data_IF_835729466170
#
_entry.id   IF_835729466170
#
_cell.length_a   1.000
_cell.length_b   1.000
_cell.length_c   1.000
_cell.angle_alpha   90.00
_cell.angle_beta   90.00
_cell.angle_gamma   90.00
#
_symmetry.space_group_name_H-M   'P 1'
#
loop_
_entity.id
_entity.type
_entity.pdbx_description
1 polymer ?
#
# COMPACT_ATOMS: atom_id res chain seq x y z
N UNK A 1 -13.01 18.41 29.30
CA UNK A 1 -12.90 17.37 28.62
C UNK A 1 -13.55 15.77 28.89
N UNK A 2 -14.40 15.36 28.57
CA UNK A 2 -15.46 13.74 29.01
C UNK A 2 -14.78 13.38 29.55
N UNK A 3 -14.56 12.35 30.29
CA UNK A 3 -13.78 10.88 30.23
C UNK A 3 -13.43 10.02 29.90
N UNK A 4 -14.37 10.43 28.48
CA UNK A 4 -14.18 9.56 27.25
C UNK A 4 -13.02 9.88 26.79
N UNK A 5 -12.74 10.89 26.65
CA UNK A 5 -11.37 11.35 25.81
C UNK A 5 -10.14 10.94 26.33
N UNK A 6 -9.65 10.73 27.64
CA UNK A 6 -8.53 10.50 28.54
C UNK A 6 -8.31 8.78 28.11
N UNK A 7 -8.91 8.08 27.45
CA UNK A 7 -8.78 6.44 27.22
C UNK A 7 -8.30 6.43 25.01
N UNK A 8 -7.28 7.47 25.02
CA UNK A 8 -6.80 7.16 23.84
C UNK A 8 -7.25 7.86 21.89
N UNK A 9 -8.41 7.51 21.75
CA UNK A 9 -9.04 8.10 20.52
C UNK A 9 -9.88 9.58 20.69
N UNK A 10 -8.90 10.51 20.73
CA UNK A 10 -9.24 11.66 20.13
C UNK A 10 -8.22 12.48 19.24
N UNK A 11 -9.04 13.59 18.55
CA UNK A 11 -8.28 14.23 17.41
C UNK A 11 -7.35 15.33 17.78
N UNK A 12 -6.32 15.35 17.48
CA UNK A 12 -5.19 16.46 18.05
C UNK A 12 -4.95 17.06 16.63
N UNK A 13 -4.31 18.59 17.40
CA UNK A 13 -3.64 19.40 15.98
C UNK A 13 -2.65 18.33 15.43
N UNK A 14 -2.81 18.57 14.17
CA UNK A 14 -1.65 18.11 13.26
C UNK A 14 -1.96 16.65 12.96
N UNK A 15 -3.28 16.19 13.63
CA UNK A 15 -3.65 14.56 12.96
C UNK A 15 -4.24 14.87 11.49
N UNK A 16 -4.25 13.71 11.17
CA UNK A 16 -5.57 13.23 9.74
C UNK A 16 -6.33 12.54 10.17
N UNK A 17 -7.68 13.85 9.42
CA UNK A 17 -8.72 12.91 9.24
C UNK A 17 -9.74 12.87 8.20
N UNK A 18 -9.86 11.59 8.28
CA UNK A 18 -11.13 11.35 7.00
C UNK A 18 -12.48 12.04 7.17
N UNK A 19 -12.89 12.89 6.56
CA UNK A 19 -14.15 13.62 6.69
C UNK A 19 -15.30 12.88 5.33
N UNK A 20 -15.97 12.16 5.78
CA UNK A 20 -17.09 11.55 4.93
C UNK A 20 -18.35 12.38 4.81
N UNK A 21 -18.55 12.74 3.54
CA UNK A 21 -19.92 12.58 3.00
C UNK A 21 -21.17 11.42 3.14
N UNK A 22 -20.49 10.87 1.94
CA UNK A 22 -21.17 9.43 1.27
C UNK A 22 -20.25 8.62 0.75
N UNK A 23 -20.31 7.33 0.33
CA UNK A 23 -19.46 6.32 -0.31
C UNK A 23 -18.52 7.28 -1.14
N UNK A 24 -18.94 7.98 -1.67
CA UNK A 24 -18.07 8.83 -3.20
C UNK A 24 -17.04 10.02 -2.30
N UNK A 25 -18.06 10.70 -1.78
CA UNK A 25 -17.16 12.04 -0.97
C UNK A 25 -17.10 11.96 -0.26
N UNK A 26 -15.26 11.58 0.07
CA UNK A 26 -14.65 11.51 0.97
C UNK A 26 -13.78 12.40 1.08
N UNK A 27 -12.70 12.67 1.65
CA UNK A 27 -11.83 14.02 2.08
C UNK A 27 -10.73 13.35 3.32
N UNK A 28 -9.11 13.20 2.51
CA UNK A 28 -8.32 13.40 3.49
C UNK A 28 -7.68 14.77 4.20
N UNK A 29 -7.71 15.53 5.42
CA UNK A 29 -7.29 16.60 5.66
C UNK A 29 -6.40 16.62 7.08
N UNK A 30 -5.45 17.17 7.07
CA UNK A 30 -4.34 17.60 8.07
C UNK A 30 -5.34 18.54 8.88
N UNK A 31 -5.59 18.75 10.07
CA UNK A 31 -6.46 19.22 11.16
C UNK A 31 -5.16 20.05 11.78
N UNK A 32 -5.53 21.22 12.06
CA UNK A 32 -4.82 22.88 11.79
C UNK A 32 -6.07 23.74 12.64
N UNK A 33 -5.04 24.07 13.97
CA UNK A 33 -5.79 25.01 14.70
C UNK A 33 -6.28 26.31 13.55
N UNK A 34 -7.34 26.87 13.89
CA UNK A 34 -7.52 28.14 13.82
C UNK A 34 -7.93 27.95 12.19
N UNK A 35 -7.82 26.91 11.53
CA UNK A 35 -8.11 26.80 9.90
C UNK A 35 -9.86 26.07 10.27
N UNK A 36 -10.47 26.00 8.51
CA UNK A 36 -11.22 25.60 8.18
C UNK A 36 -11.64 24.14 7.19
N UNK A 37 -12.23 23.76 7.17
CA UNK A 37 -12.44 22.73 6.23
C UNK A 37 -13.82 23.06 5.16
N UNK A 38 -13.18 23.16 4.12
CA UNK A 38 -14.44 24.01 3.06
C UNK A 38 -14.45 22.94 2.05
N UNK A 39 -15.88 22.08 1.48
CA UNK A 39 -16.43 21.81 0.62
C UNK A 39 -17.30 22.33 -0.03
N UNK A 40 -17.92 21.56 -0.96
CA UNK A 40 -19.44 21.84 -1.70
C UNK A 40 -20.22 21.85 -0.80
N UNK A 41 -20.17 21.61 0.13
CA UNK A 41 -21.49 20.86 1.58
C UNK A 41 -21.45 22.07 2.45
N UNK A 42 -20.38 22.85 2.30
CA UNK A 42 -20.28 24.17 3.07
C UNK A 42 -19.06 23.86 3.99
N UNK A 43 -18.74 24.72 5.11
CA UNK A 43 -17.29 24.68 5.87
C UNK A 43 -17.65 24.18 7.80
N UNK A 44 -16.68 24.07 8.32
CA UNK A 44 -16.80 23.60 9.37
C UNK A 44 -15.46 24.32 10.36
N UNK A 45 -15.12 23.95 11.41
CA UNK A 45 -13.55 24.89 11.98
C UNK A 45 -13.22 23.81 12.49
N UNK A 46 -11.68 23.28 11.94
CA UNK A 46 -10.98 22.57 13.44
C UNK A 46 -11.03 22.26 14.29
N UNK A 47 -11.33 23.55 15.25
CA UNK A 47 -11.69 23.83 16.38
C UNK A 47 -12.52 22.90 17.11
N UNK A 48 -14.02 22.91 15.82
CA UNK A 48 -15.05 22.01 16.56
C UNK A 48 -14.47 20.81 16.57
N UNK A 49 -13.59 20.12 15.68
CA UNK A 49 -13.15 18.82 16.09
C UNK A 49 -12.18 18.38 16.99
N UNK A 50 -10.98 19.02 17.30
CA UNK A 50 -10.18 19.16 17.97
C UNK A 50 -10.41 19.13 19.42
N UNK A 51 -9.75 17.72 20.14
CA UNK A 51 -10.37 17.40 21.73
C UNK A 51 -11.37 16.08 21.57
N UNK A 52 -11.96 16.27 20.95
CA UNK A 52 -13.10 15.15 20.36
C UNK A 52 -13.13 13.92 19.87
N UNK A 53 -13.77 12.52 19.98
CA UNK A 53 -13.30 11.37 20.05
C UNK A 53 -13.56 10.95 18.05
N UNK A 54 -12.26 9.98 17.29
CA UNK A 54 -12.58 10.14 16.27
C UNK A 54 -14.50 9.42 15.96
N UNK A 55 -14.90 9.45 15.45
CA UNK A 55 -16.28 8.37 14.92
C UNK A 55 -17.56 9.68 15.06
N UNK A 56 -17.15 10.66 15.09
CA UNK A 56 -18.39 12.18 15.70
C UNK A 56 -18.84 12.25 14.21
N UNK A 57 -19.65 12.90 14.56
CA UNK A 57 -20.23 13.48 13.46
C UNK A 57 -20.69 15.18 13.41
N UNK A 58 -20.60 15.16 12.43
CA UNK A 58 -19.89 17.66 12.45
C UNK A 58 -20.99 18.14 11.55
N UNK A 59 -21.90 18.81 11.98
CA UNK A 59 -22.61 20.10 10.88
C UNK A 59 -21.82 20.96 9.81
N UNK A 60 -21.97 21.17 9.05
CA UNK A 60 -21.62 22.13 8.67
C UNK A 60 -22.30 23.62 8.59
N UNK A 61 -21.71 24.88 8.02
CA UNK A 61 -23.11 26.02 8.13
C UNK A 61 -24.14 25.80 7.25
N UNK A 62 -24.12 24.77 6.20
CA UNK A 62 -25.25 24.27 5.45
C UNK A 62 -26.36 23.29 6.31
N UNK A 63 -26.17 23.09 7.19
CA UNK A 63 -26.94 22.36 8.06
C UNK A 63 -26.58 20.61 7.39
N UNK A 64 -25.54 20.70 6.68
CA UNK A 64 -25.31 19.28 6.08
C UNK A 64 -24.10 18.35 7.51
N UNK A 65 -24.75 17.43 7.42
CA UNK A 65 -23.99 16.20 8.35
C UNK A 65 -22.68 15.65 7.73
N UNK A 66 -21.46 15.56 8.29
CA UNK A 66 -20.52 15.08 8.07
C UNK A 66 -19.69 13.97 8.86
N UNK A 67 -19.13 12.94 8.61
CA UNK A 67 -18.31 11.99 9.71
C UNK A 67 -17.17 12.31 9.50
N UNK A 68 -16.18 12.43 10.51
CA UNK A 68 -14.71 12.40 10.72
C UNK A 68 -14.52 10.59 11.59
N UNK A 69 -13.81 10.46 10.93
CA UNK A 69 -12.98 9.30 11.08
C UNK A 69 -11.46 9.16 10.79
N UNK A 70 -10.94 7.93 11.96
CA UNK A 70 -9.36 8.25 11.45
C UNK A 70 -9.33 7.49 10.59
N UNK A 71 -8.36 7.72 9.47
CA UNK A 71 -7.95 7.66 7.98
C UNK A 71 -7.59 5.90 7.95
N UNK A 72 -7.90 5.13 7.60
CA UNK A 72 -7.35 3.66 7.02
C UNK A 72 -6.08 3.77 6.47
N UNK A 73 -5.24 2.75 5.96
CA UNK A 73 -3.90 2.78 5.13
C UNK A 73 -4.96 3.11 3.54
N UNK A 74 -6.02 2.13 3.56
CA UNK A 74 -6.39 2.05 1.93
C UNK A 74 -7.19 3.49 1.66
N UNK A 75 -7.55 4.14 3.00
CA UNK A 75 -8.33 5.92 2.39
C UNK A 75 -7.09 6.69 1.96
N UNK A 76 -5.66 6.16 2.46
CA UNK A 76 -4.49 7.39 1.72
C UNK A 76 -3.90 6.95 0.57
N UNK A 77 -4.37 5.39 0.06
CA UNK A 77 -4.12 5.05 -1.43
C UNK A 77 -4.89 5.73 -2.29
N UNK A 78 -6.32 5.86 -2.01
CA UNK A 78 -6.97 6.30 -3.38
C UNK A 78 -6.43 8.38 -3.51
N UNK A 79 -5.66 8.80 -2.37
CA UNK A 79 -5.31 10.08 -2.48
C UNK A 79 -4.02 10.50 -3.25
N UNK A 80 -2.99 9.32 -3.16
CA UNK A 80 -1.81 9.67 -4.04
C UNK A 80 -1.86 9.94 -5.42
N UNK A 81 -1.07 10.58 -5.84
CA UNK A 81 -0.49 11.20 -7.24
C UNK A 81 -0.13 9.73 -8.01
N UNK A 82 -1.45 9.37 -9.22
CA UNK A 82 -0.91 8.31 -9.52
C UNK A 82 -0.30 9.21 -11.02
N UNK A 83 1.26 8.18 -11.58
CA UNK A 83 1.49 8.48 -12.97
C UNK A 83 1.41 6.95 -13.16
N UNK A 84 1.46 6.16 -12.50
CA UNK A 84 1.70 4.76 -13.20
C UNK A 84 0.32 3.84 -12.29
N UNK A 85 0.08 2.57 -13.08
CA UNK A 85 -0.83 1.77 -12.05
C UNK A 85 -0.19 1.31 -11.13
N UNK A 86 -1.22 1.00 -9.89
CA UNK A 86 -1.33 0.54 -8.71
C UNK A 86 -1.39 -0.96 -8.17
N UNK A 87 -1.07 -1.65 -7.40
CA UNK A 87 -1.54 -2.48 -6.69
C UNK A 87 -3.09 -1.96 -6.52
N UNK A 88 -4.07 -3.25 -6.58
CA UNK A 88 -5.17 -2.84 -5.99
C UNK A 88 -5.59 -3.13 -4.31
N UNK A 89 -6.24 -2.61 -3.15
CA UNK A 89 -6.19 -2.70 -1.94
C UNK A 89 -6.47 -4.91 -1.98
N UNK A 90 -7.27 -5.14 -2.84
CA UNK A 90 -7.66 -6.72 -2.42
C UNK A 90 -6.73 -7.22 -3.08
N UNK A 91 -5.41 -6.86 -4.17
CA UNK A 91 -3.96 -7.73 -4.12
C UNK A 91 -3.10 -7.34 -3.00
N UNK A 92 -2.95 -6.22 -2.63
CA UNK A 92 -2.18 -5.51 -1.81
C UNK A 92 -2.76 -6.86 0.06
N UNK A 93 -3.55 -6.78 0.31
CA UNK A 93 -4.19 -7.46 1.48
C UNK A 93 -3.31 -8.66 1.36
N UNK A 94 -3.79 -9.75 0.09
CA UNK A 94 -3.35 -11.01 0.00
C UNK A 94 -2.01 -10.85 -0.16
N UNK A 95 -1.17 -10.19 -0.76
CA UNK A 95 0.16 -9.93 -0.87
C UNK A 95 1.06 -10.15 0.49
N UNK A 96 0.12 -9.24 1.16
CA UNK A 96 0.80 -9.00 2.40
C UNK A 96 0.87 -10.50 3.46
N UNK A 97 -0.42 -11.08 3.52
CA UNK A 97 -0.49 -12.33 4.07
C UNK A 97 0.38 -13.74 3.32
N UNK A 98 0.35 -13.24 2.32
CA UNK A 98 1.09 -14.50 1.75
C UNK A 98 2.52 -14.61 1.29
N UNK A 99 3.42 -13.15 1.67
CA UNK A 99 4.70 -12.91 1.50
C UNK A 99 5.59 -13.09 3.50
N UNK A 100 4.57 -13.36 4.38
CA UNK A 100 5.51 -13.38 5.24
C UNK A 100 5.95 -12.14 6.07
N UNK A 101 5.00 -10.96 5.71
CA UNK A 101 5.39 -9.87 6.31
C UNK A 101 5.10 -9.73 7.66
N UNK A 102 5.68 -8.79 8.53
CA UNK A 102 5.86 -9.05 10.00
C UNK A 102 5.95 -7.39 10.41
N UNK A 103 6.59 -7.11 11.80
CA UNK A 103 6.85 -6.36 12.24
C UNK A 103 8.39 -6.67 12.03
N UNK A 104 9.92 -6.03 12.18
CA UNK A 104 11.04 -6.42 11.77
C UNK A 104 11.53 -6.94 10.35
N UNK A 105 10.48 -7.47 9.62
CA UNK A 105 10.79 -7.67 8.28
C UNK A 105 11.80 -6.54 7.46
N UNK A 106 12.60 -7.34 6.96
CA UNK A 106 13.43 -6.39 5.78
C UNK A 106 13.22 -7.04 4.30
N UNK A 107 12.85 -5.83 3.83
CA UNK A 107 12.12 -5.96 2.43
C UNK A 107 12.91 -5.28 1.25
N UNK A 108 13.39 -5.71 -0.19
CA UNK A 108 13.44 -5.46 -1.50
C UNK A 108 11.96 -5.22 -1.69
N UNK A 109 12.21 -3.70 -2.61
CA UNK A 109 10.90 -3.51 -3.20
C UNK A 109 11.48 -3.07 -5.07
N UNK A 110 11.19 -3.76 -6.02
CA UNK A 110 11.78 -3.18 -7.02
C UNK A 110 10.64 -2.67 -7.95
N UNK A 111 10.44 -2.08 -8.63
CA UNK A 111 9.64 -0.99 -9.12
C UNK A 111 8.59 -0.43 -8.24
N UNK A 112 9.39 1.13 -7.74
CA UNK A 112 9.21 1.70 -6.40
C UNK A 112 7.50 2.91 -7.66
N UNK A 113 7.71 2.97 -8.89
CA UNK A 113 6.19 3.46 -9.22
C UNK A 113 5.97 4.81 -8.19
N UNK A 114 4.94 4.78 -8.01
CA UNK A 114 4.16 5.91 -6.95
C UNK A 114 4.06 5.97 -5.63
N UNK A 115 5.07 4.96 -4.89
CA UNK A 115 5.12 4.33 -3.55
C UNK A 115 4.04 4.01 -3.17
N UNK A 116 2.60 3.55 -3.76
CA UNK A 116 1.61 2.82 -3.38
C UNK A 116 1.95 1.34 -2.17
N UNK A 117 2.34 0.52 -3.39
CA UNK A 117 3.34 -0.43 -2.33
C UNK A 117 3.89 -0.34 -1.33
N UNK A 118 5.09 -0.10 -2.00
CA UNK A 118 6.32 1.25 -0.38
C UNK A 118 5.58 1.33 0.39
N UNK A 119 4.55 2.06 0.28
CA UNK A 119 3.72 2.26 1.73
C UNK A 119 3.04 1.62 2.61
N UNK A 120 2.64 0.64 1.86
CA UNK A 120 1.93 -0.31 2.45
C UNK A 120 2.96 -1.79 3.41
N UNK A 121 3.70 -1.96 2.49
CA UNK A 121 5.25 -2.30 3.01
C UNK A 121 5.95 -2.17 4.28
N UNK A 122 6.14 -0.81 4.16
CA UNK A 122 6.81 0.50 5.07
C UNK A 122 5.71 0.78 6.38
N UNK A 123 4.50 0.25 6.06
CA UNK A 123 3.41 0.11 7.28
C UNK A 123 3.65 -0.98 8.68
N UNK A 124 3.82 -2.10 7.36
CA UNK A 124 3.82 -3.40 8.36
C UNK A 124 5.05 -3.82 8.56
N UNK A 125 5.90 -3.48 8.10
CA UNK A 125 7.40 -3.71 8.86
C UNK A 125 7.86 -2.90 10.26
N UNK A 126 6.89 -1.71 10.43
CA UNK A 126 7.14 -1.01 12.06
C UNK A 126 7.35 -2.30 13.00
N UNK A 127 8.29 -1.91 14.08
CA UNK A 127 8.73 -0.68 14.03
C UNK A 127 10.34 -0.69 14.15
N UNK A 128 10.35 -1.61 12.98
CA UNK A 128 11.98 -2.58 13.49
C UNK A 128 12.99 -2.70 12.37
N UNK A 129 11.81 -2.92 10.98
CA UNK A 129 12.21 -3.58 9.79
C UNK A 129 12.34 -2.38 8.97
N UNK A 130 12.31 -2.85 7.49
CA UNK A 130 12.91 -1.59 6.70
C UNK A 130 12.84 -2.28 4.98
N UNK A 131 11.89 -1.16 4.16
CA UNK A 131 11.96 -1.68 2.82
C UNK A 131 13.19 -0.50 2.00
N UNK A 132 13.58 -1.26 1.43
CA UNK A 132 14.90 -0.81 0.31
C UNK A 132 14.09 -0.93 -0.88
N UNK A 133 13.67 0.17 -1.28
CA UNK A 133 12.95 -0.09 -2.64
C UNK A 133 13.84 0.68 -3.93
N UNK A 134 13.80 -0.29 -5.13
CA UNK A 134 14.53 0.42 -6.16
C UNK A 134 13.42 1.46 -7.50
N UNK A 135 13.67 2.26 -8.07
CA UNK A 135 13.63 2.55 -9.37
C UNK A 135 14.47 3.42 -9.83
N UNK A 136 14.22 3.17 -11.32
CA UNK A 136 15.42 3.89 -12.01
C UNK A 136 15.11 4.72 -12.67
N UNK A 137 13.75 5.33 -12.93
CA UNK A 137 13.01 6.43 -13.39
C UNK A 137 13.12 7.59 -12.26
N UNK A 138 13.98 8.65 -12.36
CA UNK A 138 14.17 9.40 -11.33
C UNK A 138 12.74 10.33 -11.20
N UNK A 139 11.81 10.41 -12.56
CA UNK A 139 11.17 11.24 -12.03
C UNK A 139 9.79 10.39 -11.23
N UNK A 140 9.58 9.19 -11.26
CA UNK A 140 8.88 8.28 -10.43
C UNK A 140 9.39 7.98 -9.17
N UNK A 141 10.72 7.70 -8.89
CA UNK A 141 11.64 7.99 -7.54
C UNK A 141 10.92 9.06 -6.82
N UNK A 142 11.37 10.71 -7.21
CA UNK A 142 10.66 11.75 -6.87
C UNK A 142 9.33 11.85 -6.55
N UNK A 143 8.42 11.19 -7.04
CA UNK A 143 6.96 11.18 -7.04
C UNK A 143 6.48 10.82 -5.72
N UNK A 144 7.03 8.98 -5.67
CA UNK A 144 7.55 8.02 -4.59
C UNK A 144 7.53 8.66 -3.21
N UNK A 145 8.72 9.20 -2.84
CA UNK A 145 9.31 9.99 -1.90
C UNK A 145 8.35 10.92 -1.57
N UNK A 146 8.26 11.87 -2.42
CA UNK A 146 7.00 12.91 -2.11
C UNK A 146 5.67 12.80 -1.95
N UNK A 147 4.84 11.96 -2.44
CA UNK A 147 4.05 10.95 -2.10
C UNK A 147 3.77 10.18 -0.30
N UNK A 148 5.04 9.39 -0.47
CA UNK A 148 5.18 8.77 1.36
C UNK A 148 5.28 9.77 2.23
N UNK A 149 5.50 11.28 2.06
CA UNK A 149 6.16 12.41 2.81
C UNK A 149 4.87 12.82 3.10
N UNK A 150 3.69 13.07 2.34
CA UNK A 150 2.38 13.28 1.87
C UNK A 150 1.47 12.98 2.89
N UNK A 151 1.84 11.77 2.98
CA UNK A 151 0.72 10.53 4.02
C UNK A 151 1.35 10.93 5.37
N UNK A 152 2.64 11.41 5.86
CA UNK A 152 3.27 12.25 6.92
C UNK A 152 2.52 10.56 8.57
N UNK A 153 2.57 9.66 8.43
CA UNK A 153 2.87 8.68 8.42
C UNK A 153 4.08 8.20 9.19
N UNK A 154 5.43 9.01 8.86
CA UNK A 154 6.80 9.01 9.24
C UNK A 154 7.35 7.76 8.77
N UNK A 155 6.54 7.47 8.00
CA UNK A 155 7.01 5.52 6.93
C UNK A 155 8.70 6.32 6.19
N UNK A 156 8.96 7.32 6.20
CA UNK A 156 9.99 7.44 5.47
C UNK A 156 11.65 7.03 6.50
N UNK A 157 11.15 7.07 7.69
CA UNK A 157 11.96 6.12 8.58
C UNK A 157 12.45 4.33 8.15
N UNK A 158 11.18 3.81 7.87
CA UNK A 158 11.42 2.75 7.36
C UNK A 158 11.83 2.45 5.89
N UNK A 159 11.66 3.34 5.24
CA UNK A 159 12.32 3.04 3.71
C UNK A 159 13.76 3.88 3.54
N UNK A 160 14.50 3.05 2.66
CA UNK A 160 15.23 3.64 1.70
C UNK A 160 15.13 3.76 0.01
N UNK A 161 15.08 4.94 -0.41
CA UNK A 161 15.25 4.84 -1.58
C UNK A 161 16.71 4.80 -2.47
N UNK A 162 16.39 3.87 -3.45
CA UNK A 162 17.25 4.06 -4.57
C UNK A 162 17.01 4.22 -5.88
N UNK A 163 17.69 5.17 -6.74
CA UNK A 163 17.26 5.39 -7.71
C UNK A 163 18.83 4.14 -8.88
N UNK A 164 18.62 3.49 -8.33
CA UNK A 164 19.40 2.15 -9.49
C UNK A 164 18.43 1.25 -10.33
N UNK A 165 18.98 0.91 -10.97
CA UNK A 165 18.68 -0.35 -12.02
C UNK A 165 18.59 -1.57 -11.29
N UNK A 166 17.50 -2.43 -11.14
CA UNK A 166 17.44 -3.95 -10.32
C UNK A 166 17.82 -4.82 -11.12
N UNK A 167 18.23 -4.80 -12.35
CA UNK A 167 18.63 -5.70 -13.47
C UNK A 167 20.03 -5.49 -13.06
N UNK A 168 20.68 -4.59 -12.71
CA UNK A 168 22.64 -4.47 -12.33
C UNK A 168 22.71 -5.29 -10.41
N UNK A 169 21.51 -5.80 -10.05
CA UNK A 169 21.29 -6.83 -8.80
C UNK A 169 21.03 -5.73 -7.40
N UNK A 170 21.26 -6.14 -6.59
CA UNK A 170 20.73 -5.47 -5.30
C UNK A 170 22.06 -5.19 -4.10
N UNK A 171 21.80 -4.23 -3.40
CA UNK A 171 23.16 -4.26 -2.13
C UNK A 171 22.95 -4.99 -0.79
N UNK A 172 21.58 -4.95 -0.60
CA UNK A 172 21.14 -6.20 0.36
C UNK A 172 21.17 -7.33 0.13
N UNK A 173 21.80 -7.98 1.25
CA UNK A 173 21.71 -9.60 1.60
C UNK A 173 21.17 -10.29 2.82
N UNK A 174 20.90 -11.25 2.94
CA UNK A 174 19.80 -11.54 3.71
C UNK A 174 18.12 -11.10 4.35
N UNK A 175 17.57 -10.78 3.51
CA UNK A 175 16.52 -10.35 3.46
C UNK A 175 15.26 -11.17 3.71
N UNK A 176 14.69 -11.19 4.41
CA UNK A 176 13.43 -11.84 4.02
C UNK A 176 12.41 -11.86 2.84
N UNK A 177 11.79 -10.81 2.51
CA UNK A 177 11.27 -10.33 0.92
C UNK A 177 11.90 -9.90 0.38
N UNK A 178 11.68 -10.32 -1.02
CA UNK A 178 11.66 -9.27 -2.17
C UNK A 178 10.43 -9.57 -3.16
N UNK A 179 10.09 -8.32 -3.50
CA UNK A 179 8.57 -7.98 -4.40
C UNK A 179 9.43 -7.09 -5.59
N UNK A 180 8.84 -7.34 -6.86
CA UNK A 180 9.01 -7.12 -8.49
C UNK A 180 7.72 -7.04 -8.88
N UNK A 181 7.65 -5.17 -8.77
CA UNK A 181 6.47 -5.01 -9.73
C UNK A 181 7.21 -4.12 -10.87
N UNK A 182 7.66 -4.89 -12.10
CA UNK A 182 7.91 -5.15 -13.52
C UNK A 182 7.52 -5.12 -14.74
N UNK A 183 8.30 -4.82 -15.46
CA UNK A 183 7.62 -5.39 -16.90
C UNK A 183 8.55 -6.84 -17.21
N UNK A 184 9.90 -7.32 -16.76
CA UNK A 184 10.90 -8.03 -16.90
C UNK A 184 11.21 -8.85 -15.62
N UNK A 185 10.15 -9.27 -14.91
CA UNK A 185 10.87 -9.42 -13.21
C UNK A 185 12.07 -10.95 -13.16
N UNK A 186 11.92 -11.76 -14.65
CA UNK A 186 12.64 -12.92 -14.93
C UNK A 186 14.09 -13.06 -15.10
N UNK A 187 14.11 -11.20 -15.21
CA UNK A 187 16.06 -11.04 -15.82
C UNK A 187 16.27 -10.70 -14.02
N UNK A 188 15.77 -10.49 -13.08
CA UNK A 188 16.19 -9.87 -11.87
C UNK A 188 16.06 -11.23 -10.72
N UNK A 189 15.27 -11.82 -10.90
CA UNK A 189 15.29 -13.39 -10.02
C UNK A 189 16.43 -13.70 -9.73
N UNK A 190 17.01 -13.90 -10.95
CA UNK A 190 18.97 -14.55 -10.30
C UNK A 190 19.56 -13.18 -9.22
N UNK A 191 19.40 -12.20 -9.21
CA UNK A 191 19.55 -11.38 -8.25
C UNK A 191 18.75 -11.64 -6.72
N UNK A 192 17.66 -11.26 -6.82
CA UNK A 192 16.60 -11.67 -5.67
C UNK A 192 16.87 -12.79 -5.15
N UNK A 193 17.91 -13.85 -5.61
CA UNK A 193 17.83 -15.31 -4.93
C UNK A 193 18.98 -14.81 -4.77
N UNK A 194 19.79 -14.11 -4.93
CA UNK A 194 21.43 -13.55 -4.08
C UNK A 194 20.74 -12.77 -2.60
N UNK A 195 20.26 -12.22 -2.73
CA UNK A 195 19.78 -10.98 -1.82
C UNK A 195 18.44 -11.90 -0.70
N UNK A 196 17.68 -12.69 -1.33
CA UNK A 196 17.18 -13.68 -0.10
C UNK A 196 17.95 -14.29 0.90
N UNK A 197 17.60 -14.44 1.93
CA UNK A 197 18.11 -15.77 3.34
C UNK A 197 17.18 -16.79 2.71
N UNK A 198 18.10 -17.76 3.17
CA UNK A 198 17.14 -19.33 3.00
C UNK A 198 16.07 -19.21 3.92
N UNK A 199 14.69 -19.67 3.06
CA UNK A 199 13.17 -19.44 3.13
C UNK A 199 12.70 -18.42 2.95
N UNK A 200 13.36 -17.27 2.51
CA UNK A 200 13.07 -15.88 2.22
C UNK A 200 11.91 -16.34 0.67
N UNK A 201 10.90 -15.16 1.03
CA UNK A 201 9.68 -15.04 -0.04
C UNK A 201 10.26 -14.44 -0.87
N UNK A 202 9.62 -14.53 -2.64
CA UNK A 202 9.57 -13.90 -3.50
C UNK A 202 8.12 -13.81 -3.79
N UNK A 203 7.76 -12.52 -4.28
CA UNK A 203 6.10 -12.13 -4.54
C UNK A 203 6.82 -11.15 -5.91
N UNK A 204 5.63 -11.86 -7.01
CA UNK A 204 5.53 -10.62 -7.96
C UNK A 204 4.22 -10.46 -8.70
N UNK A 205 4.33 -9.88 -9.14
CA UNK A 205 3.24 -8.99 -9.62
C UNK A 205 3.05 -9.19 -11.28
N UNK A 206 2.35 -9.49 -11.78
CA UNK A 206 2.21 -9.60 -13.41
C UNK A 206 0.85 -9.59 -14.53
N UNK A 207 1.04 -8.67 -15.03
CA UNK A 207 0.53 -8.17 -15.52
C UNK A 207 -0.59 -8.99 -16.95
N UNK A 208 0.47 -9.88 -17.21
CA UNK A 208 0.41 -10.78 -18.48
C UNK A 208 0.47 -12.59 -18.25
N UNK A 209 -0.49 -13.31 -19.09
CA UNK A 209 0.30 -14.41 -19.00
C UNK A 209 1.11 -15.10 -19.31
N UNK A 210 2.05 -14.23 -20.84
CA UNK A 210 2.72 -14.45 -21.24
C UNK A 210 4.14 -14.38 -20.61
N UNK A 211 4.12 -13.04 -19.81
CA UNK A 211 5.14 -12.49 -18.38
C UNK A 211 5.04 -13.75 -17.33
N UNK A 212 3.93 -14.11 -16.73
CA UNK A 212 3.61 -15.35 -15.90
C UNK A 212 4.28 -16.47 -16.70
N UNK A 213 4.38 -16.98 -17.78
CA UNK A 213 4.73 -18.26 -17.78
C UNK A 213 6.34 -18.22 -18.08
N UNK A 214 7.13 -16.97 -18.40
CA UNK A 214 8.42 -16.55 -18.58
C UNK A 214 9.12 -16.62 -16.98
N UNK A 215 8.43 -15.55 -16.36
CA UNK A 215 8.63 -15.83 -14.73
C UNK A 215 8.87 -17.17 -14.24
N UNK A 216 7.52 -17.80 -14.42
CA UNK A 216 7.53 -19.40 -13.75
C UNK A 216 8.56 -20.02 -14.67
N UNK A 217 9.02 -19.79 -15.62
CA UNK A 217 10.41 -20.42 -15.91
C UNK A 217 11.74 -20.29 -15.41
N UNK A 218 11.77 -18.80 -15.15
CA UNK A 218 12.86 -18.15 -14.46
C UNK A 218 12.77 -18.52 -13.25
N UNK A 219 12.11 -18.80 -12.53
CA UNK A 219 11.82 -19.16 -10.84
C UNK A 219 12.01 -20.49 -10.70
N UNK A 220 11.89 -21.51 -11.81
CA UNK A 220 12.21 -23.11 -11.62
C UNK A 220 13.61 -23.17 -11.89
N UNK A 221 14.57 -22.85 -13.03
CA UNK A 221 15.84 -22.50 -13.42
C UNK A 221 16.60 -21.70 -12.35
N UNK A 222 16.11 -21.42 -11.44
CA UNK A 222 17.06 -19.99 -10.61
C UNK A 222 16.43 -21.49 -8.89
N UNK A 223 16.19 -22.46 -8.83
CA UNK A 223 15.50 -23.30 -8.12
C UNK A 223 14.45 -22.32 -6.70
N UNK A 224 13.69 -21.98 -7.42
CA UNK A 224 12.65 -21.43 -6.25
C UNK A 224 11.57 -22.67 -5.91
N UNK A 225 10.95 -22.91 -5.67
CA UNK A 225 9.97 -23.99 -4.97
C UNK A 225 8.70 -23.53 -4.00
N UNK A 226 7.81 -23.93 -3.91
CA UNK A 226 6.52 -23.49 -3.40
C UNK A 226 6.00 -22.96 -4.47
N UNK A 227 6.10 -22.63 -5.68
CA UNK A 227 6.06 -21.70 -6.71
C UNK A 227 4.23 -21.74 -6.87
N UNK A 228 3.54 -20.57 -6.46
CA UNK A 228 1.86 -20.32 -6.87
C UNK A 228 1.46 -19.71 -8.16
N UNK A 229 0.46 -19.38 -8.48
CA UNK A 229 -0.24 -18.28 -8.93
C UNK A 229 -0.96 -17.91 -9.04
N UNK A 230 -1.99 -16.67 -8.51
CA UNK A 230 -3.15 -16.53 -8.25
C UNK A 230 -4.01 -15.29 -8.79
N UNK A 231 -4.95 -15.36 -9.73
CA UNK A 231 -5.63 -14.45 -9.79
C UNK A 231 -6.61 -13.96 -8.61
N UNK A 232 -6.97 -12.74 -8.26
CA UNK A 232 -7.55 -12.33 -7.15
C UNK A 232 -9.02 -11.53 -8.18
N UNK A 233 -10.05 -12.31 -8.20
CA UNK A 233 -11.53 -11.27 -8.43
C UNK A 233 -12.27 -11.17 -7.75
N UNK A 234 -12.30 -9.27 -7.40
CA UNK A 234 -13.10 -8.86 -6.68
C UNK A 234 -14.64 -8.56 -7.00
N UNK A 235 -15.99 -8.64 -6.31
CA UNK A 235 -17.26 -8.15 -7.00
C UNK A 235 -17.96 -7.62 -5.77
N UNK A 236 -18.15 -6.34 -6.06
CA UNK A 236 -18.82 -5.22 -4.93
C UNK A 236 -20.09 -5.44 -5.35
N UNK A 237 -20.96 -5.66 -4.15
CA UNK A 237 -22.33 -5.28 -4.34
C UNK A 237 -23.14 -4.46 -4.33
N UNK A 238 -24.04 -3.94 -5.21
CA UNK A 238 -25.13 -3.00 -4.48
C UNK A 238 -25.36 -3.22 -3.45
N UNK A 239 -25.87 -2.13 -2.59
CA UNK A 239 -26.18 -2.22 -1.45
C UNK A 239 -26.84 -1.24 -1.35
N UNK A 240 -28.68 -1.73 -1.79
CA UNK A 240 -29.84 -0.51 -2.22
C UNK A 240 -30.67 -1.35 -1.85
N UNK A 241 -31.94 -1.10 -0.54
CA UNK A 241 -33.27 -1.25 0.09
C UNK A 241 -33.99 -2.08 -1.58
N UNK A 242 -33.92 -2.83 -1.53
CA UNK A 242 -34.86 -3.97 -2.24
C UNK A 242 -34.06 -4.19 -3.69
N UNK A 243 -33.00 -4.10 -3.61
CA UNK A 243 -31.98 -4.19 -4.79
C UNK A 243 -30.57 -4.41 -4.82
N UNK A 244 -30.50 -5.14 -4.01
CA UNK A 244 -29.24 -5.80 -3.27
C UNK A 244 -29.26 -6.97 -4.36
N UNK A 245 -27.21 -6.68 -5.23
CA UNK A 245 -27.23 -7.85 -6.20
C UNK A 245 -25.76 -6.93 -6.65
N UNK A 246 -25.43 -8.05 -7.29
CA UNK A 246 -23.49 -7.20 -7.76
C UNK A 246 -23.63 -5.82 -8.60
N UNK A 247 -23.46 -4.74 -8.35
CA UNK A 247 -22.60 -3.94 -9.17
C UNK A 247 -22.51 -3.65 -10.96
N UNK A 248 -23.80 -3.33 -11.44
CA UNK A 248 -23.55 -3.54 -12.72
C UNK A 248 -22.16 -2.67 -13.26
N UNK A 249 -22.03 -1.60 -12.91
CA UNK A 249 -21.15 -0.67 -13.89
C UNK A 249 -19.90 -0.64 -12.71
N UNK A 250 -18.55 -0.44 -13.17
CA UNK A 250 -17.26 -0.16 -12.65
C UNK A 250 -16.75 -1.93 -11.71
N UNK A 251 -16.62 -3.07 -12.76
CA UNK A 251 -16.11 -3.88 -12.44
C UNK A 251 -14.79 -4.37 -12.68
N UNK A 252 -13.62 -4.38 -12.24
CA UNK A 252 -12.14 -4.87 -12.91
C UNK A 252 -12.40 -6.14 -13.20
N UNK A 253 -12.08 -6.41 -14.45
CA UNK A 253 -11.95 -7.50 -14.47
C UNK A 253 -10.66 -8.37 -13.91
N UNK A 254 -9.67 -7.65 -14.63
CA UNK A 254 -8.52 -8.34 -13.98
C UNK A 254 -7.57 -7.19 -13.78
N UNK A 255 -6.54 -7.31 -12.73
CA UNK A 255 -5.49 -6.17 -12.22
C UNK A 255 -4.29 -6.80 -12.82
N UNK A 256 -4.10 -7.71 -12.23
CA UNK A 256 -2.56 -9.31 -12.56
C UNK A 256 -2.96 -10.31 -11.71
N UNK A 257 -1.27 -10.96 -12.22
CA UNK A 257 -1.45 -12.21 -11.55
C UNK A 257 -0.33 -11.89 -10.03
N UNK A 258 -0.83 -12.55 -9.32
CA UNK A 258 0.03 -12.58 -8.28
C UNK A 258 0.97 -13.95 -8.33
N UNK A 259 2.47 -13.59 -8.31
CA UNK A 259 3.30 -15.23 -8.25
C UNK A 259 4.09 -15.16 -7.09
N UNK A 260 4.54 -16.07 -6.10
CA UNK A 260 4.79 -16.23 -5.21
C UNK A 260 5.86 -17.84 -5.01
N UNK A 261 6.81 -17.23 -4.66
CA UNK A 261 7.94 -18.92 -4.69
C UNK A 261 8.50 -18.46 -3.16
N UNK A 262 9.27 -19.24 -2.86
CA UNK A 262 10.34 -19.14 -1.74
C UNK A 262 11.66 -19.77 -2.02
N UNK A 263 12.79 -19.54 -1.79
CA UNK A 263 14.19 -19.34 -1.94
C UNK A 263 14.62 -20.66 -1.25
N UNK A 264 14.87 -21.90 -1.54
CA UNK A 264 15.42 -23.74 -1.05
C UNK A 264 16.50 -23.15 -0.68
N UNK A 265 17.60 -23.60 -0.16
CA UNK A 265 18.74 -23.82 0.57
C UNK A 265 19.32 -25.06 -0.44
N UNK A 266 20.33 -24.91 -1.09
CA UNK A 266 21.03 -26.09 -1.77
C UNK A 266 21.80 -26.26 -0.46
N UNK A 267 21.60 -27.43 0.38
CA UNK A 267 22.91 -27.76 0.89
C UNK A 267 23.50 -28.84 -0.26
N UNK A 268 24.64 -28.90 -0.85
CA UNK A 268 25.72 -29.55 -1.73
C UNK A 268 26.35 -30.70 -0.40
N UNK A 269 25.88 -32.01 -0.53
CA UNK A 269 26.35 -33.12 0.23
C UNK A 269 27.78 -33.71 0.13
#
# INVERSE_FOLDING_TARGET
MSEDCKKNNCIKNNDRVLIVFDNRRKWIRKVEENKKFHCNKGFFEFNDIIGKPYGLSIVTNKGIRLFIYKPLLTDYLHHFEFKSQIIYPKDLGYIILNSGIKPGTRIIEAGTGSGALTSVLATYVQPTGHVFTYEVREQAHNIAKKNIERLGLGLSEYITFKLADAKKGFEERNVDCVFLDLADPWEIIPFAKESLKPSGTITLFIPTANQLEKTYISLKENNFTDIKAIELIEREMQLKENAIRPKTWQYVAHTGYLMFARKTAVFDE
#
